data_IF_663850528895
#
_entry.id   IF_663850528895
#
_cell.length_a   1.000
_cell.length_b   1.000
_cell.length_c   1.000
_cell.angle_alpha   90.00
_cell.angle_beta   90.00
_cell.angle_gamma   90.00
#
_symmetry.space_group_name_H-M   'P 1'
#
loop_
_entity.id
_entity.type
_entity.pdbx_description
1 polymer ?
#
# COMPACT_ATOMS: atom_id res chain seq x y z
N UNK A 1 24.23 -1.18 19.42
CA UNK A 1 24.21 -2.53 18.79
C UNK A 1 24.21 -2.76 17.73
N UNK A 2 23.99 -3.73 17.07
CA UNK A 2 24.06 -4.15 15.49
C UNK A 2 22.77 -4.65 15.77
N UNK A 3 21.34 -4.09 14.90
CA UNK A 3 20.30 -4.63 15.01
C UNK A 3 19.93 -5.90 14.07
N UNK A 4 20.02 -7.00 14.31
CA UNK A 4 19.66 -8.17 14.03
C UNK A 4 18.28 -8.58 13.20
N UNK A 5 18.42 -8.10 11.78
CA UNK A 5 16.78 -8.32 11.27
C UNK A 5 16.41 -9.64 10.69
N UNK A 6 15.55 -10.22 10.86
CA UNK A 6 15.37 -11.90 10.99
C UNK A 6 14.36 -11.63 9.74
N UNK A 7 14.23 -12.59 8.45
CA UNK A 7 13.32 -12.74 7.32
C UNK A 7 12.79 -13.83 6.96
N UNK A 8 11.30 -14.08 7.51
CA UNK A 8 10.68 -14.94 7.57
C UNK A 8 9.81 -15.26 6.34
N UNK A 9 9.84 -16.13 5.44
CA UNK A 9 9.23 -16.43 4.33
C UNK A 9 7.35 -16.88 5.04
N UNK A 10 6.22 -16.55 4.75
CA UNK A 10 5.45 -16.76 5.63
C UNK A 10 4.17 -17.43 4.80
N UNK A 11 4.04 -16.95 3.31
CA UNK A 11 3.17 -17.19 2.73
C UNK A 11 3.25 -18.99 1.84
N UNK A 12 2.07 -19.41 1.70
CA UNK A 12 2.38 -20.97 1.50
C UNK A 12 2.52 -21.05 -0.16
N UNK A 13 2.40 -19.91 -1.03
CA UNK A 13 2.27 -20.29 -2.50
C UNK A 13 2.40 -18.32 -2.75
N UNK A 14 3.47 -18.22 -4.01
CA UNK A 14 4.25 -16.79 -4.33
C UNK A 14 2.55 -16.06 -5.21
N UNK A 15 2.50 -14.77 -4.93
CA UNK A 15 1.98 -13.75 -5.62
C UNK A 15 2.36 -13.58 -6.90
N UNK A 16 1.47 -13.16 -7.93
CA UNK A 16 2.04 -12.59 -9.32
C UNK A 16 2.12 -11.34 -8.63
N UNK A 17 1.59 -10.46 -8.28
CA UNK A 17 1.41 -9.68 -7.74
C UNK A 17 1.20 -8.83 -6.39
N UNK A 18 1.90 -9.36 -5.25
CA UNK A 18 1.66 -9.32 -3.54
C UNK A 18 1.78 -7.69 -3.68
N UNK A 19 0.93 -6.97 -3.34
CA UNK A 19 0.75 -6.17 -2.99
C UNK A 19 -0.39 -5.39 -1.95
N UNK A 20 -0.28 -4.60 -0.75
CA UNK A 20 -1.41 -3.69 -0.16
C UNK A 20 -1.48 -4.75 1.05
N UNK A 21 -0.54 -4.97 1.98
CA UNK A 21 -0.52 -5.78 2.79
C UNK A 21 -1.39 -4.78 4.45
N UNK A 22 -2.16 -5.00 4.65
CA UNK A 22 -2.42 -3.97 5.98
C UNK A 22 -3.07 -5.31 6.88
N UNK A 23 -2.59 -4.90 8.51
CA UNK A 23 -3.08 -6.02 9.71
C UNK A 23 -4.25 -5.35 10.35
N UNK A 24 -5.35 -6.20 10.53
CA UNK A 24 -6.35 -5.71 11.34
C UNK A 24 -6.11 -5.94 13.06
N UNK A 25 -5.45 -4.93 13.87
CA UNK A 25 -5.52 -5.45 15.01
C UNK A 25 -6.75 -6.04 16.21
N UNK A 26 -7.76 -5.93 15.19
CA UNK A 26 -9.05 -6.24 16.41
C UNK A 26 -9.12 -7.38 16.06
N UNK A 27 -8.75 -8.31 15.24
CA UNK A 27 -8.78 -9.19 15.06
C UNK A 27 -7.43 -10.32 14.80
N UNK A 28 -6.35 -9.54 14.39
CA UNK A 28 -5.23 -10.15 14.68
C UNK A 28 -5.32 -10.83 13.53
N UNK A 29 -5.49 -10.24 11.85
CA UNK A 29 -5.56 -10.61 10.45
C UNK A 29 -4.87 -10.02 9.38
N UNK A 30 -3.81 -10.19 8.85
CA UNK A 30 -2.50 -9.52 7.83
C UNK A 30 -3.88 -9.71 6.68
N UNK A 31 -4.60 -9.23 6.19
CA UNK A 31 -4.86 -9.19 4.67
C UNK A 31 -3.97 -8.56 3.46
N UNK A 32 -3.43 -9.03 2.49
CA UNK A 32 -2.84 -8.71 1.46
C UNK A 32 -3.83 -8.69 -0.21
N UNK A 33 -2.90 -8.75 -1.15
CA UNK A 33 -3.80 -8.79 -2.63
C UNK A 33 -2.78 -9.37 -3.44
N UNK A 34 -3.08 -10.38 -4.37
CA UNK A 34 -2.89 -10.77 -5.42
C UNK A 34 -3.39 -10.20 -6.44
N UNK A 35 -3.08 -8.74 -7.06
CA UNK A 35 -3.73 -8.40 -8.32
C UNK A 35 -3.93 -8.96 -9.08
N UNK A 36 -2.97 -9.45 -9.91
CA UNK A 36 -2.79 -10.43 -11.08
C UNK A 36 -4.04 -11.36 -10.62
N UNK A 37 -3.65 -11.91 -9.92
CA UNK A 37 -4.74 -13.17 -9.90
C UNK A 37 -5.85 -12.87 -9.08
N UNK A 38 -6.69 -11.66 -8.71
CA UNK A 38 -7.47 -11.58 -8.47
C UNK A 38 -8.07 -11.89 -6.99
N UNK A 39 -7.09 -12.22 -6.14
CA UNK A 39 -7.79 -12.24 -4.83
C UNK A 39 -7.21 -11.50 -3.49
N UNK A 40 -8.18 -11.24 -3.01
CA UNK A 40 -7.54 -11.11 -1.62
C UNK A 40 -7.13 -11.77 -0.96
N UNK A 41 -6.34 -11.75 0.19
CA UNK A 41 -5.56 -12.98 0.72
C UNK A 41 -5.87 -12.51 1.77
N UNK A 42 -5.91 -13.24 3.20
CA UNK A 42 -5.54 -12.95 4.88
C UNK A 42 -4.77 -14.37 5.21
N UNK A 43 -4.17 -13.73 6.31
CA UNK A 43 -3.44 -15.31 7.41
C UNK A 43 -4.02 -14.32 8.79
N UNK A 44 -4.86 -15.10 9.13
CA UNK A 44 -4.83 -15.61 10.75
C UNK A 44 -4.27 -16.04 11.50
N UNK A 45 -3.11 -14.88 11.99
CA UNK A 45 -2.30 -15.40 12.77
C UNK A 45 -2.20 -16.06 13.51
N UNK A 46 -2.55 -15.60 14.81
CA UNK A 46 -3.11 -16.75 15.57
C UNK A 46 -2.89 -18.38 15.27
N UNK A 47 -3.75 -18.76 14.16
CA UNK A 47 -4.13 -19.85 14.10
C UNK A 47 -3.09 -20.81 12.86
N UNK A 48 -2.81 -19.71 12.12
CA UNK A 48 -1.78 -19.98 10.97
C UNK A 48 -2.54 -20.45 9.72
N UNK A 49 -3.55 -20.13 9.83
CA UNK A 49 -4.56 -19.82 8.49
C UNK A 49 -4.67 -19.26 7.54
N UNK A 50 -4.18 -19.92 6.18
CA UNK A 50 -4.19 -18.93 4.75
C UNK A 50 -5.30 -19.32 4.35
N UNK A 51 -5.72 -18.11 4.02
CA UNK A 51 -7.12 -17.86 2.80
C UNK A 51 -7.32 -16.70 1.64
N UNK A 52 -8.19 -16.76 0.65
CA UNK A 52 -8.69 -15.94 -0.02
C UNK A 52 -9.75 -15.73 -0.76
N UNK A 53 -10.03 -14.29 -0.98
CA UNK A 53 -11.47 -14.27 -1.53
C UNK A 53 -11.41 -13.95 -3.16
N UNK A 54 -12.04 -14.21 -4.22
CA UNK A 54 -11.99 -13.81 -5.33
C UNK A 54 -12.27 -12.53 -5.76
N UNK A 55 -11.93 -11.85 -6.36
CA UNK A 55 -12.44 -10.57 -6.76
C UNK A 55 -12.56 -10.34 -8.51
N UNK A 56 -13.86 -9.61 -8.92
CA UNK A 56 -13.85 -9.77 -10.43
C UNK A 56 -12.63 -9.24 -11.49
N UNK A 57 -11.84 -8.19 -10.97
CA UNK A 57 -11.08 -7.96 -11.71
C UNK A 57 -9.78 -6.87 -11.06
N UNK A 58 -8.40 -7.33 -11.19
CA UNK A 58 -7.33 -6.86 -11.03
C UNK A 58 -7.46 -6.03 -9.70
N UNK A 59 -6.88 -6.28 -8.25
CA UNK A 59 -6.90 -5.43 -7.02
C UNK A 59 -5.67 -4.56 -7.25
N UNK A 60 -5.69 -2.90 -6.85
CA UNK A 60 -4.65 -2.35 -6.82
C UNK A 60 -4.29 -2.22 -5.21
N UNK A 61 -5.50 -2.17 -4.55
CA UNK A 61 -5.14 -1.91 -3.28
C UNK A 61 -6.82 -2.07 -2.41
N UNK A 62 -6.15 -2.87 -1.16
CA UNK A 62 -7.40 -2.88 0.10
C UNK A 62 -7.06 -1.94 1.40
N UNK A 63 -8.43 -1.41 2.25
CA UNK A 63 -8.22 -0.79 3.45
C UNK A 63 -9.46 -1.32 4.25
N UNK A 64 -9.21 -1.10 5.99
CA UNK A 64 -9.84 -1.66 6.59
C UNK A 64 -11.23 -0.64 6.80
N UNK A 65 -12.22 -1.19 6.78
CA UNK A 65 -13.51 -0.63 7.09
C UNK A 65 -13.70 -0.90 8.72
N UNK A 66 -15.01 0.08 9.58
CA UNK A 66 -15.25 0.37 10.71
C UNK A 66 -15.91 -1.22 11.15
N UNK A 67 -16.72 -1.50 10.07
CA UNK A 67 -17.13 -3.07 10.30
C UNK A 67 -16.28 -4.31 10.20
N UNK A 68 -16.60 -5.08 10.92
CA UNK A 68 -15.18 -6.49 10.92
C UNK A 68 -16.31 -7.21 9.68
N UNK A 69 -15.32 -8.14 8.86
CA UNK A 69 -15.63 -8.78 7.71
C UNK A 69 -15.71 -8.18 6.24
N UNK A 70 -15.28 -6.62 6.61
CA UNK A 70 -15.56 -5.67 5.34
C UNK A 70 -14.11 -5.29 5.26
N UNK A 71 -14.00 -4.85 3.86
CA UNK A 71 -12.85 -4.38 3.42
C UNK A 71 -13.28 -3.22 2.58
N UNK A 72 -12.78 -1.99 2.19
CA UNK A 72 -12.56 -0.78 1.05
C UNK A 72 -11.72 -1.96 -0.20
N UNK A 73 -11.96 -1.86 -1.33
CA UNK A 73 -11.32 -2.40 -2.56
C UNK A 73 -11.69 -1.35 -3.81
N UNK A 74 -10.03 -1.20 -3.58
CA UNK A 74 -9.88 -0.54 -5.52
C UNK A 74 -9.61 -1.14 -6.55
N UNK A 75 -10.93 -1.71 -7.37
CA UNK A 75 -10.40 -2.78 -8.71
C UNK A 75 -10.46 -1.73 -9.42
N UNK A 76 -9.95 -2.67 -10.92
CA UNK A 76 -9.93 -1.70 -11.78
C UNK A 76 -10.69 -0.77 -12.40
N UNK A 77 -12.34 -1.07 -11.82
CA UNK A 77 -12.99 -0.06 -12.71
C UNK A 77 -13.60 0.61 -12.00
N UNK A 78 -13.16 0.76 -10.60
CA UNK A 78 -13.58 1.40 -9.55
C UNK A 78 -13.41 1.25 -7.79
N UNK A 79 -13.28 1.61 -6.90
CA UNK A 79 -13.80 1.51 -6.02
C UNK A 79 -15.22 0.80 -4.92
N UNK A 80 -14.82 0.00 -4.11
CA UNK A 80 -15.84 -0.89 -3.71
C UNK A 80 -16.05 -1.24 -2.37
N UNK A 81 -16.89 -1.44 -1.62
CA UNK A 81 -17.02 -2.35 -0.51
C UNK A 81 -16.86 -3.61 -0.51
N UNK A 82 -16.10 -4.38 0.23
CA UNK A 82 -16.34 -5.62 0.20
C UNK A 82 -16.73 -6.46 0.98
N UNK A 83 -17.94 -7.51 0.80
CA UNK A 83 -18.29 -8.41 2.45
C UNK A 83 -17.43 -9.59 2.41
N UNK A 84 -16.90 -9.82 2.76
CA UNK A 84 -15.76 -11.21 2.65
C UNK A 84 -16.01 -12.68 2.63
N UNK A 85 -17.17 -12.98 3.66
CA UNK A 85 -17.72 -13.83 3.61
C UNK A 85 -18.65 -14.22 2.07
N UNK A 86 -19.27 -12.98 1.30
CA UNK A 86 -20.08 -13.60 0.38
C UNK A 86 -18.97 -12.97 -0.82
N UNK A 87 -18.09 -12.54 -0.83
CA UNK A 87 -17.47 -11.40 -1.64
C UNK A 87 -18.42 -10.27 -2.29
N UNK A 88 -19.68 -10.04 -1.72
CA UNK A 88 -20.51 -9.15 -2.01
C UNK A 88 -19.77 -7.74 -2.65
N UNK A 89 -19.99 -6.89 -3.33
CA UNK A 89 -19.79 -5.98 -3.55
C UNK A 89 -20.71 -4.70 -3.37
N UNK A 90 -20.27 -3.52 -2.55
CA UNK A 90 -21.03 -2.10 -2.79
C UNK A 90 -20.21 -0.98 -3.71
N UNK A 91 -20.79 -0.64 -4.70
CA UNK A 91 -19.85 0.65 -5.02
C UNK A 91 -19.67 1.66 -4.15
N UNK A 92 -18.32 2.48 -3.83
CA UNK A 92 -18.29 3.75 -3.45
C UNK A 92 -18.06 4.75 -4.35
N UNK A 93 -16.99 4.34 -5.75
CA UNK A 93 -17.03 5.05 -6.74
C UNK A 93 -16.77 4.27 -8.08
N UNK A 94 -17.33 4.63 -8.90
CA UNK A 94 -17.23 4.38 -10.70
C UNK A 94 -17.22 5.25 -11.25
N UNK A 95 -15.74 5.93 -12.21
CA UNK A 95 -15.57 6.35 -12.67
C UNK A 95 -16.80 6.12 -14.32
N UNK A 96 -17.64 7.26 -14.49
CA UNK A 96 -18.23 7.32 -16.00
C UNK A 96 -18.04 8.06 -17.36
N UNK A 97 -18.05 7.70 -18.32
CA UNK A 97 -17.23 6.41 -18.60
C UNK A 97 -15.87 5.54 -17.94
N UNK A 98 -16.27 3.95 -17.73
CA UNK A 98 -13.94 3.68 -17.57
C UNK A 98 -13.65 3.83 -18.75
N UNK A 99 -12.30 4.42 -18.46
CA UNK A 99 -11.32 4.41 -18.85
C UNK A 99 -10.38 3.21 -18.66
N UNK A 100 -10.43 2.08 -19.95
CA UNK A 100 -9.60 1.11 -19.80
C UNK A 100 -8.16 1.93 -19.94
N UNK A 101 -7.56 2.99 -19.61
CA UNK A 101 -6.32 2.98 -19.52
C UNK A 101 -6.19 3.05 -18.53
N UNK A 102 -6.99 3.40 -17.49
CA UNK A 102 -6.66 3.39 -15.96
C UNK A 102 -6.89 2.38 -15.18
N UNK A 103 -6.06 1.93 -14.12
CA UNK A 103 -6.87 0.99 -13.22
C UNK A 103 -6.58 1.52 -11.56
N UNK A 104 -7.25 1.19 -10.61
CA UNK A 104 -6.57 1.57 -9.39
C UNK A 104 -5.38 0.81 -8.86
N UNK A 105 -4.63 1.66 -8.11
CA UNK A 105 -3.70 1.04 -7.19
C UNK A 105 -3.18 1.15 -6.12
N UNK A 106 -2.22 2.18 -5.49
CA UNK A 106 -1.44 1.58 -3.83
C UNK A 106 -3.05 2.85 -3.47
N UNK A 107 -3.36 2.94 -2.57
CA UNK A 107 -4.41 3.45 -1.60
C UNK A 107 -4.14 3.16 0.33
N UNK A 108 -4.84 4.36 0.60
CA UNK A 108 -5.26 3.85 2.32
C UNK A 108 -5.76 4.73 2.35
N UNK A 109 -6.26 4.43 3.64
CA UNK A 109 -7.30 5.27 5.01
C UNK A 109 -6.44 6.50 5.97
N UNK A 110 -7.03 7.83 5.29
CA UNK A 110 -6.46 8.59 5.83
C UNK A 110 -7.12 9.07 7.80
N UNK A 111 -6.49 9.69 8.42
CA UNK A 111 -6.82 9.94 9.88
C UNK A 111 -8.26 10.02 10.12
N UNK A 112 -9.17 10.30 8.91
CA UNK A 112 -10.40 11.38 9.29
C UNK A 112 -11.41 10.18 8.49
N UNK A 113 -10.48 8.94 8.17
CA UNK A 113 -11.74 7.58 7.78
C UNK A 113 -12.00 7.68 6.02
N UNK A 114 -11.39 8.55 5.67
CA UNK A 114 -11.58 8.84 3.84
C UNK A 114 -10.55 8.19 3.15
N UNK A 115 -11.15 7.36 2.71
CA UNK A 115 -10.11 6.74 1.30
C UNK A 115 -9.47 7.27 -0.02
N UNK A 116 -8.31 7.47 0.62
CA UNK A 116 -7.21 8.41 -0.59
C UNK A 116 -6.35 6.71 -1.07
N UNK A 117 -6.91 6.48 -2.35
CA UNK A 117 -6.55 5.74 -3.16
C UNK A 117 -6.03 6.53 -5.23
N UNK A 118 -4.83 6.25 -5.19
CA UNK A 118 -4.29 6.80 -6.84
C UNK A 118 -4.34 5.63 -7.73
N UNK A 119 -4.74 6.36 -9.11
CA UNK A 119 -5.05 5.47 -9.90
C UNK A 119 -3.59 5.43 -10.24
N UNK A 120 -3.16 4.35 -12.02
CA UNK A 120 -2.28 4.41 -12.96
C UNK A 120 -2.61 4.00 -14.19
N UNK A 121 -1.67 4.49 -15.44
CA UNK A 121 -1.77 4.32 -16.38
C UNK A 121 -1.50 2.80 -16.71
N UNK A 122 -2.49 1.91 -17.35
CA UNK A 122 -1.84 0.73 -17.78
C UNK A 122 -0.38 0.53 -18.23
N UNK A 123 -0.35 1.54 -19.63
CA UNK A 123 0.78 1.29 -20.21
C UNK A 123 1.59 2.70 -19.30
N UNK A 124 1.44 3.23 -18.05
CA UNK A 124 1.83 4.28 -17.16
C UNK A 124 2.64 5.63 -18.19
N UNK A 125 0.70 6.01 -18.77
CA UNK A 125 0.33 6.90 -19.65
C UNK A 125 0.15 7.80 -18.49
N UNK A 126 -0.08 9.64 -18.19
CA UNK A 126 0.05 10.61 -17.37
C UNK A 126 -1.19 10.90 -17.61
N UNK A 127 -2.35 9.66 -17.45
CA UNK A 127 -3.78 10.33 -17.32
C UNK A 127 -4.20 9.61 -15.55
N UNK A 128 -3.61 9.27 -14.92
CA UNK A 128 -3.74 8.54 -13.52
C UNK A 128 -4.40 10.49 -12.87
N UNK A 129 -5.04 9.40 -11.54
CA UNK A 129 -5.15 11.05 -10.41
C UNK A 129 -4.86 9.78 -8.91
N UNK A 130 -4.67 11.37 -8.17
CA UNK A 130 -4.72 10.46 -6.96
C UNK A 130 -6.24 10.89 -5.72
N UNK A 131 -6.77 10.46 -5.51
CA UNK A 131 -8.56 10.10 -5.61
C UNK A 131 -8.29 10.16 -3.90
N UNK A 132 -9.14 11.24 -3.22
CA UNK A 132 -10.01 10.87 -2.02
C UNK A 132 -11.50 10.45 -2.14
N UNK A 133 -12.16 9.84 -1.74
CA UNK A 133 -13.42 8.57 -1.34
C UNK A 133 -13.73 9.28 0.37
N UNK A 134 -14.92 9.72 0.34
CA UNK A 134 -15.83 10.09 1.88
C UNK A 134 -16.81 9.11 1.70
N UNK A 135 -17.08 9.08 3.00
CA UNK A 135 -18.12 8.00 3.60
C UNK A 135 -19.38 8.18 2.91
N UNK A 136 -19.65 9.52 2.46
CA UNK A 136 -20.71 9.85 2.20
C UNK A 136 -20.83 9.38 0.00
N UNK A 137 -19.91 8.66 -0.05
CA UNK A 137 -19.37 8.51 -1.63
C UNK A 137 -18.87 9.70 -2.11
N UNK A 138 -18.88 10.65 -2.00
CA UNK A 138 -17.62 12.09 -2.58
C UNK A 138 -16.64 11.56 -3.00
N UNK A 139 -16.39 11.95 -4.20
CA UNK A 139 -15.31 11.76 -4.88
C UNK A 139 -14.31 12.89 -4.80
N UNK A 140 -13.43 13.40 -4.59
CA UNK A 140 -12.37 14.04 -4.60
C UNK A 140 -11.00 14.25 -5.32
N UNK A 141 -10.61 15.24 -6.27
CA UNK A 141 -9.10 15.21 -7.02
C UNK A 141 -8.47 15.69 -6.15
N UNK A 142 -7.23 15.12 -5.96
CA UNK A 142 -6.52 15.38 -5.11
C UNK A 142 -4.98 15.71 -6.02
N UNK A 143 -5.05 14.63 -6.47
CA UNK A 143 -3.34 15.01 -7.77
C UNK A 143 -3.95 14.28 -9.19
N UNK A 144 -3.37 14.73 -9.97
CA UNK A 144 -3.39 14.72 -11.46
C UNK A 144 -2.40 14.49 -12.03
N UNK A 145 -1.96 13.93 -13.76
CA UNK A 145 -1.21 13.74 -14.34
C UNK A 145 0.01 12.36 -13.82
N UNK A 146 -0.61 12.27 -12.83
CA UNK A 146 0.31 10.52 -12.68
C UNK A 146 0.14 9.68 -13.43
N UNK A 147 1.07 8.74 -13.82
CA UNK A 147 1.78 7.63 -14.53
C UNK A 147 1.66 6.33 -13.67
N UNK A 148 2.20 6.13 -11.83
CA UNK A 148 2.26 5.30 -11.03
C UNK A 148 1.97 5.54 -10.15
N UNK A 149 0.78 6.25 -9.27
CA UNK A 149 0.44 6.05 -7.91
C UNK A 149 1.21 5.45 -6.75
N UNK A 150 2.14 5.56 -6.35
CA UNK A 150 2.74 4.92 -4.71
C UNK A 150 2.69 5.70 -3.44
N UNK A 151 2.96 4.71 -3.06
CA UNK A 151 3.50 5.06 -1.73
C UNK A 151 2.70 6.00 -0.95
N UNK A 152 1.17 5.93 -1.01
CA UNK A 152 0.00 6.95 -0.24
C UNK A 152 0.55 6.60 1.15
N UNK A 153 0.96 7.24 1.81
CA UNK A 153 0.79 7.09 3.43
C UNK A 153 0.49 8.85 4.41
N UNK A 154 0.65 8.36 5.61
CA UNK A 154 0.69 9.51 6.85
C UNK A 154 0.80 10.07 7.68
N UNK A 155 1.83 11.18 8.09
CA UNK A 155 2.52 11.34 9.31
C UNK A 155 1.44 11.04 10.40
N UNK A 156 2.00 11.02 11.35
CA UNK A 156 1.65 10.29 12.65
C UNK A 156 0.11 11.43 13.21
N UNK A 157 0.63 12.25 12.77
CA UNK A 157 -0.73 13.03 13.32
C UNK A 157 -1.27 13.61 12.58
N UNK A 158 -1.82 13.18 10.51
CA UNK A 158 -2.21 13.26 9.72
C UNK A 158 -2.36 14.09 9.14
N UNK A 159 -1.36 15.21 9.63
CA UNK A 159 -1.13 16.50 8.51
C UNK A 159 -0.19 16.74 7.58
N UNK A 160 0.42 15.34 7.20
CA UNK A 160 1.30 15.19 5.76
C UNK A 160 0.56 14.10 5.18
N UNK A 161 0.52 14.13 3.97
CA UNK A 161 0.03 12.66 3.21
C UNK A 161 1.75 12.41 2.69
N UNK A 162 2.43 11.58 2.67
CA UNK A 162 3.55 11.26 1.31
C UNK A 162 2.65 10.37 0.36
N UNK A 163 3.09 10.89 -0.65
CA UNK A 163 3.20 10.17 -1.93
C UNK A 163 4.03 10.26 -3.25
N UNK A 164 4.00 9.30 -3.91
CA UNK A 164 4.90 9.37 -5.55
C UNK A 164 4.13 9.00 -6.63
N UNK A 165 4.70 9.53 -7.58
CA UNK A 165 4.65 8.54 -9.02
C UNK A 165 6.02 7.82 -8.84
N UNK A 166 5.90 6.83 -8.96
CA UNK A 166 7.04 5.87 -9.07
C UNK A 166 8.19 6.07 -10.15
N UNK A 167 7.41 6.44 -10.89
CA UNK A 167 8.58 7.13 -12.11
C UNK A 167 9.47 8.39 -12.08
N UNK A 168 8.82 9.28 -11.43
CA UNK A 168 9.92 10.25 -11.15
C UNK A 168 10.30 10.35 -9.92
N UNK A 169 10.69 9.12 -9.22
CA UNK A 169 11.56 8.62 -8.20
C UNK A 169 11.77 9.49 -6.85
N UNK A 170 10.68 10.01 -6.85
CA UNK A 170 10.57 11.06 -5.74
C UNK A 170 9.65 10.67 -4.62
N UNK A 171 9.72 10.82 -3.23
CA UNK A 171 8.74 10.51 -2.42
C UNK A 171 8.30 12.02 -1.80
N UNK A 172 7.01 12.68 -2.24
CA UNK A 172 6.74 13.99 -1.81
C UNK A 172 6.09 14.02 -0.29
N UNK A 173 6.32 15.03 0.43
CA UNK A 173 5.65 15.51 1.39
C UNK A 173 4.23 16.58 1.17
N UNK A 174 3.61 16.50 1.32
CA UNK A 174 2.10 17.68 0.89
C UNK A 174 1.45 17.51 2.55
N UNK A 175 1.46 18.74 2.60
CA UNK A 175 0.38 19.10 3.55
C UNK A 175 -1.06 18.78 3.12
N UNK A 176 -1.41 18.26 4.56
CA UNK A 176 -2.62 17.07 4.37
C UNK A 176 -3.72 17.79 5.33
N UNK A 177 -4.76 18.86 5.05
CA UNK A 177 -5.50 19.60 5.59
C UNK A 177 -7.00 18.31 6.00
N UNK A 178 -7.88 18.92 6.70
CA UNK A 178 -9.30 18.21 6.97
C UNK A 178 -10.54 18.70 5.56
N UNK A 179 -9.83 19.56 5.73
CA UNK A 179 -10.89 20.48 4.16
C UNK A 179 -10.32 20.45 2.91
N UNK A 180 -11.00 20.47 1.88
CA UNK A 180 -10.62 20.33 0.72
C UNK A 180 -9.68 21.76 0.40
N UNK A 181 -8.49 20.82 0.00
CA UNK A 181 -7.32 21.70 -0.70
C UNK A 181 -6.56 20.90 -1.84
N UNK A 182 -6.04 21.74 -2.84
CA UNK A 182 -5.18 20.97 -4.07
C UNK A 182 -3.85 20.43 -3.24
N UNK A 183 -3.34 19.30 -3.15
CA UNK A 183 -1.69 19.44 -3.02
C UNK A 183 -0.89 19.98 -3.84
N UNK A 184 -0.60 21.04 -3.08
CA UNK A 184 0.13 22.28 -3.86
C UNK A 184 2.10 22.09 -3.13
N UNK A 185 2.89 22.30 -4.09
CA UNK A 185 4.15 22.78 -3.53
C UNK A 185 4.97 21.83 -2.32
N UNK A 186 5.01 20.02 -2.73
CA UNK A 186 5.15 19.55 -2.05
C UNK A 186 7.03 19.79 -1.46
N UNK A 187 7.42 19.21 -0.41
CA UNK A 187 8.43 19.10 -0.52
C UNK A 187 9.35 17.79 -1.19
N UNK A 188 9.98 17.70 -1.21
CA UNK A 188 10.82 16.74 -2.01
C UNK A 188 11.04 15.95 -0.32
N UNK A 189 10.57 15.06 0.17
CA UNK A 189 11.26 13.68 1.01
C UNK A 189 12.31 13.63 0.72
N UNK A 190 12.59 12.62 -0.41
CA UNK A 190 13.08 11.52 -0.60
C UNK A 190 13.35 11.35 -2.13
N UNK A 191 14.32 11.27 -2.54
CA UNK A 191 14.97 11.46 -3.99
C UNK A 191 16.06 10.16 -4.24
N UNK A 192 14.81 8.81 -4.50
CA UNK A 192 14.69 7.34 -4.51
C UNK A 192 16.11 7.36 -6.10
N UNK A 193 15.99 8.39 -6.89
CA UNK A 193 17.17 7.94 -7.79
C UNK A 193 18.48 7.76 -7.21
N UNK A 194 18.60 8.09 -6.20
CA UNK A 194 19.35 7.82 -6.04
C UNK A 194 20.12 6.31 -4.92
N UNK A 195 19.38 5.56 -5.00
CA UNK A 195 18.86 4.41 -4.35
C UNK A 195 19.00 3.21 -5.74
N UNK A 196 18.75 4.00 -7.07
CA UNK A 196 18.84 3.17 -8.58
C UNK A 196 17.02 3.02 -8.24
N UNK A 197 16.39 3.12 -7.64
CA UNK A 197 14.79 2.82 -7.70
C UNK A 197 13.91 3.77 -8.14
N UNK A 198 12.43 3.05 -8.23
CA UNK A 198 11.39 3.81 -8.09
C UNK A 198 10.98 3.53 -6.47
N UNK A 199 10.24 4.41 -5.42
CA UNK A 199 9.65 3.81 -4.54
C UNK A 199 8.01 3.19 -4.74
N UNK A 200 7.58 2.28 -4.36
CA UNK A 200 6.49 1.78 -4.32
C UNK A 200 5.88 1.82 -2.81
N UNK A 201 4.98 0.35 -2.45
CA UNK A 201 4.14 0.96 -1.23
C UNK A 201 5.08 0.91 0.24
N UNK A 202 4.35 2.18 1.22
CA UNK A 202 5.25 2.62 2.19
C UNK A 202 4.92 2.64 3.67
N UNK A 203 4.99 2.86 4.40
CA UNK A 203 3.92 2.79 5.71
C UNK A 203 5.01 4.11 6.29
N UNK A 204 4.58 4.43 7.95
CA UNK A 204 5.51 5.32 8.60
C UNK A 204 4.85 4.25 9.90
N UNK A 205 6.50 4.66 10.42
CA UNK A 205 6.60 3.90 12.17
C UNK A 205 6.02 4.51 13.37
N UNK A 206 5.91 3.96 14.39
CA UNK A 206 5.47 5.04 15.69
C UNK A 206 6.40 5.76 15.89
N UNK A 207 7.46 6.05 15.28
CA UNK A 207 8.73 6.99 15.55
C UNK A 207 8.39 8.63 14.48
N UNK A 208 7.38 7.98 13.25
CA UNK A 208 7.46 9.32 12.21
C UNK A 208 8.01 9.18 11.24
N UNK A 209 8.69 8.17 11.36
CA UNK A 209 10.00 7.61 9.91
C UNK A 209 9.25 6.94 8.90
N UNK A 210 9.38 7.04 8.16
CA UNK A 210 8.69 6.56 6.29
C UNK A 210 9.96 5.35 6.00
N UNK A 211 8.43 4.53 6.36
CA UNK A 211 9.30 3.30 5.33
C UNK A 211 8.96 2.40 3.73
N UNK A 212 9.93 2.76 3.25
CA UNK A 212 8.97 2.07 1.45
C UNK A 212 10.06 1.21 1.07
N UNK A 213 9.25 0.38 -0.03
CA UNK A 213 9.60 -0.60 -1.00
C UNK A 213 10.59 0.18 -1.80
N UNK A 214 11.79 -0.35 -2.21
CA UNK A 214 12.74 -0.01 -3.24
C UNK A 214 12.75 -1.18 -4.26
N UNK A 215 11.96 -1.23 -4.95
CA UNK A 215 11.43 -2.51 -5.85
C UNK A 215 12.94 -2.68 -6.75
N UNK A 216 13.52 -1.88 -7.46
CA UNK A 216 14.13 -2.23 -8.56
C UNK A 216 15.68 -2.23 -7.50
N UNK A 217 15.81 -2.02 -6.45
CA UNK A 217 17.12 -1.77 -5.68
C UNK A 217 16.73 -3.51 -4.43
N UNK A 218 15.73 -3.51 -4.55
CA UNK A 218 15.76 -4.89 -3.88
C UNK A 218 16.02 -4.86 -2.34
N UNK A 219 15.29 -3.77 -2.02
CA UNK A 219 15.08 -3.19 -0.79
C UNK A 219 14.30 -2.48 0.08
N UNK A 220 14.23 -2.22 1.16
CA UNK A 220 13.18 -1.46 2.42
C UNK A 220 14.51 -0.11 2.74
N UNK A 221 13.69 0.68 2.61
CA UNK A 221 14.46 2.34 3.20
C UNK A 221 13.57 2.54 4.04
N UNK A 222 14.34 3.03 5.09
CA UNK A 222 13.21 3.65 6.35
C UNK A 222 14.19 5.39 6.18
N UNK A 223 13.11 6.37 6.01
CA UNK A 223 14.07 7.67 6.37
C UNK A 223 12.97 8.56 7.31
N UNK A 224 13.62 9.66 7.94
CA UNK A 224 13.70 10.34 8.83
C UNK A 224 12.58 11.34 8.33
N UNK A 225 11.46 12.37 9.24
CA UNK A 225 10.46 12.52 8.52
C UNK A 225 11.26 14.39 7.85
N UNK A 226 12.65 14.41 7.88
CA UNK A 226 13.41 15.25 7.08
C UNK A 226 13.62 14.66 5.88
N UNK A 227 13.94 13.84 5.20
CA UNK A 227 13.76 13.11 4.71
C UNK A 227 15.13 12.34 4.49
N UNK A 228 15.94 12.25 5.91
CA UNK A 228 17.30 11.72 5.83
C UNK A 228 17.41 10.09 5.81
N UNK A 229 18.05 8.97 4.91
CA UNK A 229 17.95 7.99 5.30
C UNK A 229 18.96 7.79 6.63
N UNK A 230 17.82 6.58 7.00
CA UNK A 230 18.03 6.17 8.38
C UNK A 230 18.61 4.76 8.51
N UNK A 231 18.19 3.95 7.92
CA UNK A 231 18.27 2.64 7.60
C UNK A 231 17.84 1.81 5.97
N UNK A 232 18.80 1.17 5.56
CA UNK A 232 18.81 0.52 4.06
C UNK A 232 18.79 -0.55 4.46
N UNK A 233 17.67 -1.49 4.23
CA UNK A 233 17.98 -3.16 4.06
C UNK A 233 17.74 -4.17 3.06
N UNK A 234 18.19 -4.75 3.38
CA UNK A 234 18.09 -5.99 1.82
C UNK A 234 17.08 -6.59 1.93
N UNK A 235 16.20 -6.51 1.08
CA UNK A 235 15.02 -7.01 1.10
C UNK A 235 15.07 -8.98 0.77
N UNK A 236 14.45 -9.68 1.63
CA UNK A 236 15.30 -11.40 1.41
C UNK A 236 14.49 -11.86 -0.63
N UNK A 237 14.02 -10.96 -1.14
CA UNK A 237 13.79 -10.86 -2.66
C UNK A 237 13.72 -9.65 -3.25
N UNK A 238 14.31 -9.99 -4.94
CA UNK A 238 14.92 -8.95 -5.54
C UNK A 238 13.88 -7.85 -5.74
N UNK A 239 12.41 -8.09 -5.92
CA UNK A 239 11.01 -7.38 -6.15
C UNK A 239 10.09 -7.11 -4.89
N UNK A 240 10.97 -6.63 -4.04
CA UNK A 240 9.90 -5.80 -2.83
C UNK A 240 8.80 -4.97 -3.34
N UNK A 241 7.32 -5.32 -3.03
CA UNK A 241 6.51 -4.12 -3.63
C UNK A 241 5.75 -3.22 -2.40
N UNK A 242 5.17 -4.00 -1.56
CA UNK A 242 4.74 -3.09 -0.50
C UNK A 242 4.99 -3.67 1.07
N UNK A 243 4.28 -2.71 2.15
CA UNK A 243 4.93 -3.18 3.72
C UNK A 243 3.81 -2.70 4.30
N UNK A 244 4.02 -3.39 5.87
CA UNK A 244 3.13 -2.60 6.57
C UNK A 244 3.57 -3.11 8.13
N UNK A 245 2.78 -2.58 8.75
CA UNK A 245 3.47 -2.99 10.26
C UNK A 245 2.32 -4.24 10.80
N UNK A 246 2.57 -4.95 11.74
CA UNK A 246 1.57 -5.85 11.83
C UNK A 246 1.94 -6.88 13.33
N UNK A 247 1.40 -7.72 13.34
CA UNK A 247 1.62 -9.07 14.71
C UNK A 247 0.90 -8.27 16.17
N UNK A 248 1.13 -8.84 17.54
CA UNK A 248 0.36 -8.71 18.51
C UNK A 248 1.04 -7.15 19.28
N UNK A 249 2.51 -6.82 18.63
CA UNK A 249 3.05 -5.96 19.31
C UNK A 249 3.41 -4.76 18.06
N UNK A 250 2.74 -5.04 17.08
CA UNK A 250 3.02 -3.86 15.93
C UNK A 250 4.54 -3.99 15.62
N UNK A 251 5.35 -5.22 16.02
CA UNK A 251 6.74 -5.32 15.84
C UNK A 251 7.06 -5.65 14.48
N UNK A 252 6.07 -6.60 13.61
CA UNK A 252 6.47 -7.39 12.37
C UNK A 252 6.07 -6.55 11.48
N UNK A 253 7.29 -6.25 10.53
CA UNK A 253 6.95 -5.49 8.90
C UNK A 253 6.87 -6.73 8.31
N UNK A 254 5.72 -7.07 7.59
CA UNK A 254 4.95 -7.98 6.90
C UNK A 254 5.56 -7.15 5.35
N UNK A 255 6.19 -7.86 4.38
CA UNK A 255 6.36 -7.33 3.10
C UNK A 255 6.37 -8.13 2.12
N UNK A 256 5.30 -7.84 1.21
CA UNK A 256 4.58 -8.10 -0.17
C UNK A 256 5.88 -8.58 -0.88
N UNK A 257 5.67 -8.90 -2.37
CA UNK A 257 6.66 -9.12 -3.29
C UNK A 257 6.05 -9.51 -4.84
N UNK A 258 6.74 -9.58 -5.91
CA UNK A 258 6.30 -9.31 -6.83
C UNK A 258 7.39 -10.74 -7.59
N UNK A 259 6.15 -11.71 -8.18
CA UNK A 259 6.79 -12.55 -9.11
C UNK A 259 6.67 -12.10 -10.62
N UNK A 260 5.72 -11.61 -10.78
CA UNK A 260 5.29 -11.21 -12.11
C UNK A 260 3.68 -10.45 -12.17
N UNK A 261 4.51 -9.03 -12.44
CA UNK A 261 3.40 -7.75 -12.85
C UNK A 261 2.33 -8.21 -13.64
N UNK A 262 2.22 -8.99 -14.73
CA UNK A 262 1.80 -9.44 -15.89
C UNK A 262 1.89 -8.28 -16.83
N UNK A 263 2.67 -7.23 -16.53
CA UNK A 263 3.21 -6.39 -17.80
C UNK A 263 4.26 -6.44 -18.26
N UNK A 264 4.82 -7.33 -18.09
CA UNK A 264 6.38 -7.39 -18.02
C UNK A 264 7.61 -6.44 -17.65
N UNK A 265 7.01 -5.45 -16.82
CA UNK A 265 7.36 -4.19 -15.98
C UNK A 265 8.47 -5.02 -15.18
N UNK A 266 7.96 -5.87 -14.09
CA UNK A 266 8.20 -6.25 -12.62
C UNK A 266 8.55 -7.67 -12.72
N UNK A 267 9.13 -8.38 -13.01
CA UNK A 267 9.27 -9.54 -13.47
C UNK A 267 10.61 -10.39 -12.51
N UNK A 268 10.34 -11.51 -11.47
CA UNK A 268 11.52 -11.41 -10.28
C UNK A 268 12.10 -13.31 -11.08
N UNK A 269 13.30 -12.63 -10.70
CA UNK A 269 14.01 -13.62 -11.15
C UNK A 269 14.40 -14.66 -9.36
N UNK A 270 14.31 -14.27 -8.87
CA UNK A 270 14.56 -14.57 -7.53
C UNK A 270 13.30 -16.25 -7.25
N UNK A 271 13.86 -17.12 -6.79
CA UNK A 271 13.19 -18.62 -6.76
C UNK A 271 11.91 -18.37 -5.34
N UNK A 272 12.63 -17.33 -4.53
CA UNK A 272 11.35 -16.75 -3.78
C UNK A 272 10.37 -15.79 -4.20
N UNK A 273 10.80 -15.12 -5.23
CA UNK A 273 9.67 -13.83 -5.80
C UNK A 273 8.30 -14.15 -6.09
N UNK A 274 7.79 -13.14 -5.05
CA UNK A 274 5.98 -13.31 -4.71
C UNK A 274 5.91 -13.60 -3.46
N UNK A 275 6.74 -14.09 -2.77
CA UNK A 275 5.96 -14.33 -1.62
C UNK A 275 6.41 -13.40 -0.81
N UNK A 276 4.95 -13.91 0.76
CA UNK A 276 4.77 -12.95 1.58
C UNK A 276 5.97 -13.09 2.89
N UNK A 277 6.61 -12.02 3.09
CA UNK A 277 7.69 -12.29 3.84
C UNK A 277 7.37 -11.41 5.27
N UNK A 278 7.21 -12.27 6.71
CA UNK A 278 7.87 -11.23 8.09
C UNK A 278 9.29 -10.74 8.41
N UNK A 279 8.97 -9.28 8.61
CA UNK A 279 10.58 -9.25 8.90
C UNK A 279 10.72 -8.14 10.79
N UNK A 280 11.21 -9.02 11.23
CA UNK A 280 11.31 -9.15 12.88
C UNK A 280 13.06 -8.50 13.23
N UNK A 281 13.18 -7.91 14.48
CA UNK A 281 14.15 -7.43 14.89
C UNK A 281 14.58 -6.04 14.56
N UNK A 282 13.58 -5.09 13.84
CA UNK A 282 13.60 -4.10 13.82
C UNK A 282 13.61 -2.84 14.53
N UNK A 283 13.55 -2.73 15.88
CA UNK A 283 13.71 -2.14 17.14
C UNK A 283 12.64 -1.60 17.47
N UNK A 284 11.33 -1.12 16.47
CA UNK A 284 10.57 -0.12 16.26
C UNK A 284 9.41 -0.93 15.88
N UNK A 285 8.35 0.02 16.76
CA UNK A 285 7.06 -0.68 16.12
C UNK A 285 6.06 0.14 15.19
N UNK A 286 5.04 -0.11 14.40
CA UNK A 286 4.28 0.83 14.00
C UNK A 286 2.80 1.14 14.40
N UNK A 287 2.21 0.99 13.64
CA UNK A 287 0.55 2.21 14.22
C UNK A 287 -0.32 1.34 13.62
N UNK A 288 -1.52 1.29 14.44
CA UNK A 288 -2.75 0.68 14.30
C UNK A 288 -3.38 1.79 12.80
N UNK A 289 -3.74 1.33 11.95
CA UNK A 289 -3.74 1.65 10.85
C UNK A 289 -5.96 2.17 10.63
N UNK A 290 -5.73 3.62 10.23
CA UNK A 290 -7.04 4.42 9.86
C UNK A 290 -8.13 3.57 9.52
N UNK A 291 -9.42 3.36 9.51
CA UNK A 291 -10.88 2.43 9.14
C UNK A 291 -11.71 3.70 8.66
N UNK A 292 -11.73 3.30 6.94
CA UNK A 292 -13.02 3.71 6.67
C UNK A 292 -14.00 4.05 7.02
N UNK A 293 -15.01 5.23 7.50
CA UNK A 293 -15.66 5.58 7.92
C UNK A 293 -16.15 5.87 9.57
N UNK A 294 -14.25 5.59 9.73
CA UNK A 294 -14.40 6.52 11.52
C UNK A 294 -14.30 7.65 11.38
N UNK A 295 -15.41 8.45 12.03
CA UNK A 295 -15.27 10.07 12.53
C UNK A 295 -13.58 10.07 13.07
N UNK A 296 -13.04 11.56 12.94
CA UNK A 296 -12.21 11.63 13.05
C UNK A 296 -12.25 12.56 14.51
#
# INVERSE_FOLDING_TARGET
MILTVTATRIAPSPDQLGESPIWDDRIGRLYWVDGVKRLIRFLDYAEDQFGSVEMPSMIGSIALTMDQGKLVVGLADGIYIVTLETAALEPLYRPDPVDARVRFNDGKVDHQGRFVCGTMGVFAEPVAELVRISADKTKECLANGIRISNSVCFSPDGGTLYFADSLDRQIRAYHYAAEPEPLTEPRILVNTKDYNSGPDGATVDSEGFIWVALVQAGKIGRFAPDGTLDRLIDAPVDMPSCITFGGPDMSTLFMTSIKDSGTGRAVSRHPHGGYLFALEGLGVTGRTEPRFGQNG
#
